data_IF_095494708285
#
_entry.id   IF_095494708285
#
_cell.length_a   1.000
_cell.length_b   1.000
_cell.length_c   1.000
_cell.angle_alpha   90.00
_cell.angle_beta   90.00
_cell.angle_gamma   90.00
#
_symmetry.space_group_name_H-M   'P 1'
#
loop_
_entity.id
_entity.type
_entity.pdbx_description
1 polymer ?
#
# COMPACT_ATOMS: atom_id res chain seq x y z
N UNK A 1 -23.67 8.41 -16.97
CA UNK A 1 -22.30 8.09 -16.85
C UNK A 1 -22.30 7.26 -16.09
N UNK A 2 -20.80 6.98 -17.37
CA UNK A 2 -20.43 5.66 -16.82
C UNK A 2 -19.07 6.14 -16.30
N UNK A 3 -18.87 6.42 -14.53
CA UNK A 3 -17.68 6.51 -13.85
C UNK A 3 -16.83 5.77 -13.72
N UNK A 4 -15.00 6.45 -13.81
CA UNK A 4 -14.04 6.05 -13.76
C UNK A 4 -13.20 6.82 -12.65
N UNK A 5 -12.42 6.37 -11.83
CA UNK A 5 -11.78 6.76 -11.22
C UNK A 5 -10.39 6.45 -11.40
N UNK A 6 -9.30 7.46 -11.74
CA UNK A 6 -7.99 7.19 -11.63
C UNK A 6 -7.11 7.87 -10.57
N UNK A 7 -6.60 7.29 -10.00
CA UNK A 7 -5.74 7.73 -9.04
C UNK A 7 -3.77 8.26 -9.30
N UNK A 8 -3.54 8.70 -8.69
CA UNK A 8 -2.34 9.36 -9.02
C UNK A 8 -1.66 9.80 -7.87
N UNK A 9 -0.15 9.55 -7.50
CA UNK A 9 0.84 9.93 -6.80
C UNK A 9 1.20 11.37 -6.98
N UNK A 10 1.45 12.30 -6.28
CA UNK A 10 1.76 13.70 -7.12
C UNK A 10 3.59 13.67 -6.43
N UNK A 11 4.24 13.56 -7.18
CA UNK A 11 5.92 13.66 -7.08
C UNK A 11 6.62 15.13 -6.52
N UNK A 12 7.73 15.12 -6.07
CA UNK A 12 7.92 16.60 -5.36
C UNK A 12 8.12 17.69 -6.32
N UNK A 13 8.21 17.17 -7.69
CA UNK A 13 8.52 17.98 -8.91
C UNK A 13 7.02 18.49 -9.69
N UNK A 14 6.18 18.14 -8.60
CA UNK A 14 4.15 18.30 -9.01
C UNK A 14 4.61 17.38 -10.54
N UNK A 15 5.38 16.18 -11.11
CA UNK A 15 4.39 15.74 -11.88
C UNK A 15 3.47 14.28 -11.04
N UNK A 16 2.97 13.93 -11.81
CA UNK A 16 1.23 12.78 -11.64
C UNK A 16 1.96 11.52 -12.00
N UNK A 17 2.04 10.62 -11.14
CA UNK A 17 2.18 9.07 -11.53
C UNK A 17 1.38 8.29 -11.44
N UNK A 18 0.57 7.70 -12.39
CA UNK A 18 -0.48 6.72 -12.12
C UNK A 18 -0.12 5.77 -11.37
N UNK A 19 -0.97 5.47 -10.06
CA UNK A 19 -0.91 4.53 -9.26
C UNK A 19 -2.01 2.93 -9.74
N UNK A 20 -3.19 3.50 -10.12
CA UNK A 20 -3.84 2.55 -10.81
C UNK A 20 -5.59 3.63 -10.34
N UNK A 21 -5.92 2.30 -11.57
CA UNK A 21 -7.55 2.61 -12.24
C UNK A 21 -8.47 1.77 -11.41
N UNK A 22 -9.64 2.14 -10.96
CA UNK A 22 -10.91 1.64 -10.68
C UNK A 22 -11.36 1.03 -12.18
N UNK A 23 -12.07 0.05 -11.98
CA UNK A 23 -13.15 -0.61 -13.26
C UNK A 23 -14.43 1.08 -13.50
N UNK A 24 -15.10 0.47 -14.59
CA UNK A 24 -15.86 1.63 -15.32
C UNK A 24 -17.21 1.02 -14.40
N UNK A 25 -17.68 1.64 -13.20
CA UNK A 25 -19.39 1.85 -13.37
C UNK A 25 -20.67 2.01 -14.27
N UNK A 26 -21.42 0.98 -15.15
CA UNK A 26 -21.86 1.43 -15.88
C UNK A 26 -23.48 2.32 -15.51
N UNK A 27 -23.97 3.38 -16.03
CA UNK A 27 -24.99 4.05 -16.02
C UNK A 27 -25.69 4.38 -14.25
N UNK A 28 -24.13 4.77 -13.80
CA UNK A 28 -24.57 5.32 -12.31
C UNK A 28 -24.45 7.00 -12.43
N UNK A 29 -24.81 7.95 -11.21
CA UNK A 29 -24.39 9.08 -10.81
C UNK A 29 -23.95 8.98 -9.68
N UNK A 30 -24.40 7.88 -8.59
CA UNK A 30 -23.10 7.68 -7.41
C UNK A 30 -22.77 6.24 -7.57
N UNK A 31 -21.98 6.30 -8.19
CA UNK A 31 -20.79 4.95 -8.46
C UNK A 31 -20.34 4.56 -6.90
N UNK A 32 -20.21 3.26 -6.99
CA UNK A 32 -19.25 2.50 -5.48
C UNK A 32 -18.47 1.79 -6.59
N UNK A 33 -16.97 2.07 -6.26
CA UNK A 33 -16.01 1.08 -7.43
C UNK A 33 -15.76 -0.15 -5.99
N UNK A 34 -15.44 -1.09 -6.89
CA UNK A 34 -15.13 -2.59 -5.98
C UNK A 34 -13.28 -2.65 -6.11
N UNK A 35 -12.98 -1.95 -7.08
CA UNK A 35 -11.38 -2.19 -7.22
C UNK A 35 -10.90 -1.31 -5.88
N UNK A 36 -9.86 -1.67 -5.15
CA UNK A 36 -9.24 -1.09 -4.13
C UNK A 36 -7.86 -1.01 -4.52
N UNK A 37 -7.43 0.47 -4.15
CA UNK A 37 -6.00 0.60 -4.86
C UNK A 37 -4.84 0.45 -3.32
N UNK A 38 -3.72 -0.72 -3.28
CA UNK A 38 -2.84 -0.52 -2.59
C UNK A 38 -1.62 0.33 -2.50
N UNK A 39 -1.37 0.99 -0.84
CA UNK A 39 -0.49 2.00 -1.02
C UNK A 39 0.13 1.96 0.21
N UNK A 40 1.93 1.79 0.05
CA UNK A 40 2.59 2.20 0.96
C UNK A 40 2.63 3.61 2.06
N UNK A 41 2.12 3.49 3.24
CA UNK A 41 2.54 4.66 3.77
C UNK A 41 4.00 5.00 4.49
N UNK A 42 4.25 6.07 4.08
CA UNK A 42 5.42 6.47 4.69
C UNK A 42 5.28 8.02 5.82
N UNK A 43 5.43 7.46 6.73
CA UNK A 43 5.53 8.35 7.96
C UNK A 43 5.71 9.89 8.07
N UNK A 44 7.02 9.58 7.45
CA UNK A 44 8.05 11.29 7.39
C UNK A 44 7.97 11.68 5.90
N UNK A 45 6.91 11.30 5.36
CA UNK A 45 6.59 12.24 4.06
C UNK A 45 5.48 12.53 3.81
N UNK A 46 4.74 13.57 3.44
CA UNK A 46 3.74 13.91 2.84
C UNK A 46 3.67 13.32 1.41
N UNK A 47 2.30 12.25 1.26
CA UNK A 47 2.18 11.59 0.22
C UNK A 47 0.95 12.46 -0.19
N UNK A 48 1.04 13.45 -1.30
CA UNK A 48 -0.02 14.07 -1.87
C UNK A 48 -0.85 12.90 -2.94
N UNK A 49 -1.80 12.85 -2.64
CA UNK A 49 -2.66 12.15 -3.65
C UNK A 49 -3.36 13.06 -4.31
N UNK A 50 -4.33 12.31 -5.89
CA UNK A 50 -4.53 13.60 -6.64
C UNK A 50 -5.89 12.67 -7.32
N UNK A 51 -6.86 12.62 -6.93
CA UNK A 51 -8.18 11.72 -7.69
C UNK A 51 -8.82 12.16 -8.99
N UNK A 52 -8.76 11.73 -10.07
CA UNK A 52 -9.36 12.47 -11.08
C UNK A 52 -10.34 11.27 -11.61
N UNK A 53 -11.81 11.95 -12.31
CA UNK A 53 -12.82 11.00 -12.34
C UNK A 53 -13.18 11.48 -14.02
N UNK A 54 -13.40 10.68 -14.35
CA UNK A 54 -13.86 10.53 -16.31
C UNK A 54 -15.50 9.41 -16.05
N UNK A 55 -16.19 10.13 -17.12
CA UNK A 55 -17.09 9.67 -17.70
C UNK A 55 -16.42 8.36 -18.78
N UNK A 56 -16.93 7.81 -18.81
CA UNK A 56 -15.94 6.92 -20.05
C UNK A 56 -17.26 6.76 -21.23
N UNK A 57 -16.88 6.75 -23.02
CA UNK A 57 -17.83 6.65 -23.69
C UNK A 57 -18.55 5.23 -23.64
N UNK A 58 -19.85 5.19 -24.19
CA UNK A 58 -20.19 3.99 -24.35
C UNK A 58 -19.32 2.86 -25.75
N UNK A 59 -18.71 3.76 -26.18
CA UNK A 59 -18.01 2.53 -27.46
C UNK A 59 -16.91 2.00 -26.72
N UNK A 60 -16.69 2.17 -25.72
CA UNK A 60 -15.38 1.55 -25.13
C UNK A 60 -15.61 0.47 -23.47
N UNK A 61 -17.30 0.52 -23.40
CA UNK A 61 -17.36 -0.59 -21.97
C UNK A 61 -17.09 -1.93 -22.65
N UNK A 62 -16.43 -2.51 -23.61
CA UNK A 62 -15.81 -3.95 -23.43
C UNK A 62 -13.81 -3.60 -23.88
N UNK A 63 -13.77 -2.83 -23.60
CA UNK A 63 -12.41 -2.54 -23.61
C UNK A 63 -11.67 -2.61 -22.17
N UNK A 64 -10.65 -2.87 -21.74
CA UNK A 64 -9.56 -3.38 -21.09
C UNK A 64 -9.31 -1.78 -20.39
N UNK A 65 -9.65 -1.01 -18.90
CA UNK A 65 -9.38 0.23 -18.66
C UNK A 65 -7.86 0.48 -18.06
N UNK A 66 -7.06 -0.43 -18.70
CA UNK A 66 -5.68 -0.50 -18.77
C UNK A 66 -5.20 0.50 -20.41
N UNK A 67 -6.07 -0.18 -21.32
CA UNK A 67 -5.92 0.34 -22.73
C UNK A 67 -6.86 1.71 -22.91
N UNK A 68 -7.30 1.96 -22.15
CA UNK A 68 -8.36 3.32 -22.18
C UNK A 68 -7.48 4.81 -22.03
N UNK A 69 -7.57 5.44 -23.08
CA UNK A 69 -7.31 6.69 -23.19
C UNK A 69 -7.77 7.71 -22.28
N UNK A 70 -7.39 8.19 -21.78
CA UNK A 70 -8.40 9.39 -20.47
C UNK A 70 -8.57 10.43 -21.48
N UNK A 71 -7.94 10.80 -22.05
CA UNK A 71 -7.61 11.97 -23.31
C UNK A 71 -8.78 12.16 -24.33
N UNK A 72 -9.43 10.69 -24.51
CA UNK A 72 -11.15 10.49 -25.27
C UNK A 72 -12.28 10.48 -24.32
N UNK A 73 -11.75 10.47 -22.89
CA UNK A 73 -12.46 10.35 -21.76
C UNK A 73 -13.41 11.73 -21.64
N UNK A 74 -14.58 11.82 -21.49
CA UNK A 74 -14.87 12.99 -20.67
C UNK A 74 -14.60 13.65 -19.12
N UNK A 75 -13.87 14.29 -19.08
CA UNK A 75 -13.37 14.78 -17.69
C UNK A 75 -14.65 15.21 -16.45
N UNK A 76 -14.30 14.44 -15.41
CA UNK A 76 -15.52 15.12 -15.02
C UNK A 76 -15.24 16.26 -13.40
N UNK A 77 -13.90 15.91 -13.23
CA UNK A 77 -13.51 16.60 -12.13
C UNK A 77 -11.99 15.81 -11.27
N UNK A 78 -11.32 16.57 -10.54
CA UNK A 78 -10.60 16.19 -9.91
C UNK A 78 -10.43 16.93 -8.35
N UNK A 79 -9.93 15.57 -7.40
CA UNK A 79 -9.87 15.88 -5.81
C UNK A 79 -8.10 15.63 -5.58
N UNK A 80 -7.70 16.65 -4.80
CA UNK A 80 -6.19 16.51 -4.47
C UNK A 80 -6.64 16.33 -2.15
N UNK A 81 -5.76 15.69 -1.99
CA UNK A 81 -5.46 15.54 -0.48
C UNK A 81 -4.06 14.68 0.04
N UNK A 82 -3.64 14.71 0.94
CA UNK A 82 -2.67 14.50 2.25
C UNK A 82 -3.27 12.50 2.35
N UNK A 83 -2.54 11.87 2.16
CA UNK A 83 -3.07 10.35 2.46
C UNK A 83 -3.01 10.15 3.54
N UNK A 84 -2.49 10.84 4.89
CA UNK A 84 -2.01 11.23 6.14
C UNK A 84 -3.71 11.55 6.60
N UNK A 85 -4.24 12.63 5.46
CA UNK A 85 -6.01 13.41 6.31
C UNK A 85 -6.90 12.36 5.73
N UNK A 86 -6.64 11.14 5.27
CA UNK A 86 -7.79 10.07 5.72
C UNK A 86 -7.67 9.18 6.37
N UNK A 87 -6.07 8.68 6.98
CA UNK A 87 -5.94 7.62 7.49
C UNK A 87 -6.16 7.83 9.35
N UNK A 88 -6.03 9.32 9.58
CA UNK A 88 -6.14 9.96 10.70
C UNK A 88 -7.76 10.36 10.58
N UNK A 89 -8.64 10.18 10.51
CA UNK A 89 -9.85 10.46 10.29
C UNK A 89 -10.30 8.93 11.18
N UNK A 90 -11.41 9.13 12.25
CA UNK A 90 -11.55 8.47 13.20
C UNK A 90 -12.02 6.67 11.99
N UNK A 91 -13.18 7.39 11.23
CA UNK A 91 -13.99 6.25 10.48
C UNK A 91 -13.18 5.83 9.38
N UNK A 92 -12.00 6.43 9.24
CA UNK A 92 -10.81 5.92 8.17
C UNK A 92 -11.24 6.68 6.78
N UNK A 93 -12.23 8.16 6.49
CA UNK A 93 -13.12 8.45 4.97
C UNK A 93 -12.91 9.45 5.26
N UNK A 94 -12.82 10.36 3.61
CA UNK A 94 -12.61 11.36 3.65
C UNK A 94 -13.78 11.59 2.67
N UNK A 95 -14.14 12.80 2.38
CA UNK A 95 -15.32 13.41 1.77
C UNK A 95 -14.56 14.51 0.88
N UNK A 96 -14.21 14.26 -0.40
CA UNK A 96 -13.86 15.61 -1.41
C UNK A 96 -15.03 16.16 -1.94
N UNK A 97 -14.49 17.84 -2.41
CA UNK A 97 -15.46 18.23 -3.44
C UNK A 97 -14.33 17.91 -4.95
N UNK A 98 -15.20 17.32 -5.75
CA UNK A 98 -14.53 17.37 -7.07
C UNK A 98 -14.52 18.44 -7.81
N UNK A 99 -13.26 19.30 -8.21
CA UNK A 99 -13.68 20.97 -8.72
C UNK A 99 -13.31 20.16 -10.31
N UNK A 100 -13.91 21.14 -11.23
CA UNK A 100 -13.60 21.19 -13.18
C UNK A 100 -12.79 22.88 -12.99
N UNK A 101 -11.67 22.99 -13.39
CA UNK A 101 -11.44 24.38 -13.82
C UNK A 101 -12.54 24.81 -15.15
N UNK A 102 -13.01 26.04 -14.56
CA UNK A 102 -13.84 26.94 -15.57
C UNK A 102 -12.78 27.36 -16.61
N UNK A 103 -13.17 27.15 -18.17
CA UNK A 103 -12.18 27.86 -19.06
C UNK A 103 -12.70 29.27 -19.22
N UNK A 104 -13.62 29.63 -19.02
CA UNK A 104 -14.41 30.83 -19.42
C UNK A 104 -14.56 31.60 -18.00
N UNK A 105 -14.45 31.31 -17.17
CA UNK A 105 -14.08 32.06 -15.81
C UNK A 105 -12.80 32.07 -15.45
N UNK A 106 -11.75 32.75 -15.74
CA UNK A 106 -10.34 32.91 -14.77
C UNK A 106 -10.45 33.11 -13.26
N UNK A 107 -10.20 31.90 -12.40
CA UNK A 107 -10.04 31.75 -11.21
C UNK A 107 -10.91 30.75 -10.88
N UNK A 108 -12.13 30.70 -11.15
CA UNK A 108 -13.13 30.24 -10.19
C UNK A 108 -13.14 28.79 -10.79
N UNK A 109 -13.20 27.54 -9.81
CA UNK A 109 -13.12 25.93 -9.64
C UNK A 109 -14.79 25.57 -9.32
N UNK A 110 -15.62 25.15 -10.39
CA UNK A 110 -16.61 25.02 -10.43
C UNK A 110 -16.67 23.15 -9.70
N UNK A 111 -17.70 23.19 -8.75
CA UNK A 111 -18.00 22.16 -7.90
C UNK A 111 -18.52 21.16 -8.84
N UNK A 112 -18.05 20.02 -9.38
CA UNK A 112 -18.89 18.83 -9.89
C UNK A 112 -18.90 17.54 -9.37
N UNK A 113 -18.93 17.43 -8.40
CA UNK A 113 -19.29 16.24 -7.72
C UNK A 113 -18.75 16.10 -6.19
N UNK A 114 -19.01 15.05 -5.41
CA UNK A 114 -17.89 14.94 -4.20
C UNK A 114 -17.43 13.28 -4.44
N UNK A 115 -16.32 12.92 -4.22
CA UNK A 115 -15.62 12.23 -4.01
C UNK A 115 -15.51 11.31 -2.32
N UNK A 116 -15.59 10.19 -1.92
CA UNK A 116 -15.88 9.55 -0.56
C UNK A 116 -14.69 8.91 -0.73
N UNK A 117 -13.20 8.71 -0.23
CA UNK A 117 -12.30 7.93 -0.17
C UNK A 117 -12.35 7.27 1.41
N UNK A 118 -12.07 5.98 0.77
CA UNK A 118 -12.16 5.04 2.74
C UNK A 118 -10.94 4.33 2.31
N UNK A 119 -10.04 4.92 3.73
CA UNK A 119 -8.20 3.71 3.74
C UNK A 119 -8.84 2.59 4.97
N UNK A 120 -8.30 1.88 4.58
CA UNK A 120 -8.06 0.60 5.46
C UNK A 120 -6.80 0.43 5.49
N UNK A 121 -6.24 -0.10 6.37
CA UNK A 121 -5.04 -0.78 6.76
C UNK A 121 -4.78 -2.26 6.26
N UNK A 122 -3.98 -2.55 4.95
CA UNK A 122 -3.74 -4.24 4.90
C UNK A 122 -3.82 -5.23 6.04
N UNK A 123 -5.12 -6.32 6.60
CA UNK A 123 -4.71 -7.25 7.64
C UNK A 123 -3.20 -7.69 7.58
N UNK A 124 -2.53 -7.78 6.76
CA UNK A 124 -0.94 -8.61 7.03
C UNK A 124 -0.21 -7.18 6.94
N UNK A 125 -0.58 -6.28 7.69
CA UNK A 125 0.71 -4.95 7.83
C UNK A 125 0.62 -5.42 9.54
N UNK A 126 -0.18 -6.03 10.22
CA UNK A 126 -0.38 -6.13 11.57
C UNK A 126 -0.14 -7.61 12.20
N UNK A 127 0.12 -8.56 10.88
CA UNK A 127 0.05 -10.00 11.47
C UNK A 127 1.77 -10.29 11.54
N UNK A 128 1.74 -10.25 13.12
CA UNK A 128 2.93 -10.81 13.94
C UNK A 128 2.80 -12.13 14.24
N UNK A 129 4.10 -12.94 14.04
CA UNK A 129 3.98 -14.21 14.01
C UNK A 129 5.03 -14.43 15.35
N UNK A 130 4.45 -15.31 16.28
CA UNK A 130 5.24 -15.78 17.10
C UNK A 130 5.88 -17.04 17.24
N UNK A 131 6.80 -16.91 16.82
CA UNK A 131 7.74 -18.04 16.39
C UNK A 131 8.97 -18.62 18.33
N UNK A 132 8.68 -20.05 18.20
CA UNK A 132 9.18 -20.99 19.15
C UNK A 132 10.48 -21.33 18.78
N UNK A 133 11.75 -21.36 18.50
CA UNK A 133 12.67 -21.82 18.01
C UNK A 133 13.50 -23.43 18.66
N UNK A 134 13.85 -24.23 18.57
CA UNK A 134 14.17 -25.38 19.45
C UNK A 134 15.62 -25.98 18.14
N UNK A 135 16.83 -26.23 18.33
CA UNK A 135 17.74 -26.99 17.96
C UNK A 135 17.91 -28.41 18.97
N UNK A 136 18.44 -29.36 18.03
CA UNK A 136 19.16 -31.20 18.80
C UNK A 136 20.32 -31.62 18.34
N UNK A 137 20.85 -31.80 19.02
CA UNK A 137 21.82 -32.23 18.65
C UNK A 137 22.63 -31.39 18.18
N UNK A 138 23.30 -30.49 18.17
CA UNK A 138 23.80 -29.45 18.00
C UNK A 138 25.76 -29.90 18.13
N UNK A 139 26.68 -29.98 17.04
CA UNK A 139 27.64 -30.52 16.98
C UNK A 139 28.49 -29.41 18.26
N UNK A 140 29.66 -30.36 18.33
CA UNK A 140 31.00 -29.99 19.79
C UNK A 140 31.70 -29.61 18.24
N UNK A 141 32.41 -28.04 18.35
CA UNK A 141 33.07 -27.43 17.26
C UNK A 141 34.24 -27.17 18.21
N UNK A 142 34.37 -26.78 19.27
CA UNK A 142 35.47 -26.34 20.27
C UNK A 142 36.28 -27.90 21.15
N UNK A 143 37.48 -27.95 21.31
CA UNK A 143 37.80 -29.26 21.17
C UNK A 143 37.81 -29.51 23.02
N UNK A 144 37.31 -28.61 23.56
CA UNK A 144 37.35 -28.17 25.63
C UNK A 144 36.22 -27.56 25.72
N UNK A 145 35.13 -26.81 25.20
CA UNK A 145 34.30 -26.46 25.98
C UNK A 145 32.73 -26.20 24.93
N UNK A 146 32.07 -26.75 25.33
CA UNK A 146 30.95 -26.47 24.86
C UNK A 146 29.87 -25.24 24.18
N UNK A 147 29.28 -25.28 23.19
CA UNK A 147 29.11 -24.12 22.15
C UNK A 147 28.17 -23.42 23.17
N UNK A 148 27.59 -21.91 22.69
CA UNK A 148 26.83 -21.11 23.12
C UNK A 148 25.72 -20.47 22.68
N UNK A 149 25.19 -21.97 22.00
CA UNK A 149 24.08 -21.43 20.46
C UNK A 149 23.17 -20.35 20.36
N UNK A 150 22.66 -19.83 19.43
CA UNK A 150 22.04 -18.65 19.40
C UNK A 150 21.85 -18.63 17.59
N UNK A 151 20.43 -18.41 17.19
CA UNK A 151 20.37 -17.82 16.23
C UNK A 151 19.91 -16.86 15.54
N UNK A 152 20.44 -15.95 14.25
CA UNK A 152 20.04 -14.93 13.68
C UNK A 152 19.19 -15.27 12.29
N UNK A 153 17.69 -14.59 12.08
CA UNK A 153 17.18 -14.65 11.35
C UNK A 153 17.53 -13.59 10.56
N UNK A 154 17.35 -14.04 8.97
CA UNK A 154 17.93 -12.91 7.63
C UNK A 154 16.99 -12.87 6.66
N UNK A 155 16.36 -12.00 6.37
CA UNK A 155 16.05 -11.71 5.02
C UNK A 155 16.47 -12.07 3.90
N UNK A 156 16.28 -12.70 2.98
CA UNK A 156 17.22 -12.13 1.59
C UNK A 156 16.31 -11.06 1.11
N UNK A 157 17.08 -10.68 0.35
CA UNK A 157 16.69 -9.47 -0.53
C UNK A 157 16.88 -9.68 -2.08
N UNK A 158 16.29 -8.87 -3.19
CA UNK A 158 16.54 -8.97 -4.35
C UNK A 158 17.87 -9.71 -4.80
N UNK A 159 19.09 -8.58 -4.17
CA UNK A 159 20.21 -8.88 -4.68
C UNK A 159 21.10 -9.91 -3.93
N UNK A 160 20.59 -11.02 -3.49
CA UNK A 160 20.58 -11.87 -2.67
C UNK A 160 21.42 -11.90 -1.52
N UNK A 161 21.38 -10.22 -1.07
CA UNK A 161 21.87 -10.30 0.73
C UNK A 161 21.08 -10.57 1.34
N UNK A 162 21.94 -10.83 2.73
CA UNK A 162 21.51 -11.40 3.80
C UNK A 162 20.89 -10.33 4.79
N UNK A 163 19.98 -9.60 5.23
CA UNK A 163 19.77 -8.55 5.93
C UNK A 163 19.11 -9.57 7.65
N UNK A 164 19.74 -9.02 8.70
CA UNK A 164 19.69 -9.99 9.98
C UNK A 164 18.29 -9.06 10.29
N UNK A 165 17.15 -9.76 10.86
CA UNK A 165 15.69 -9.35 11.12
C UNK A 165 15.09 -9.85 12.59
N UNK A 166 16.05 -10.81 12.61
CA UNK A 166 16.22 -11.40 14.50
C UNK A 166 17.05 -11.90 14.60
N UNK A 167 17.55 -11.72 16.50
CA UNK A 167 18.47 -12.52 17.24
C UNK A 167 17.93 -13.11 18.46
N UNK A 168 18.36 -14.56 18.52
CA UNK A 168 17.77 -14.78 19.54
C UNK A 168 18.36 -14.74 20.87
N UNK A 169 18.53 -14.96 21.97
CA UNK A 169 19.71 -14.76 23.35
C UNK A 169 20.40 -16.20 22.99
N UNK A 170 21.73 -16.03 23.54
CA UNK A 170 22.67 -16.92 23.25
C UNK A 170 22.57 -17.87 24.63
N UNK A 171 22.47 -19.55 24.53
CA UNK A 171 22.28 -20.09 25.27
C UNK A 171 23.34 -21.07 25.66
N UNK A 172 24.05 -20.91 27.10
CA UNK A 172 25.27 -21.27 27.37
C UNK A 172 25.01 -22.75 27.30
N UNK A 173 25.68 -23.77 26.56
CA UNK A 173 26.14 -24.81 27.04
C UNK A 173 25.45 -25.71 26.72
N UNK A 174 24.22 -25.37 26.06
CA UNK A 174 23.18 -26.16 25.62
C UNK A 174 23.60 -26.89 23.89
N UNK A 175 23.37 -28.12 23.90
CA UNK A 175 23.00 -29.03 22.67
C UNK A 175 21.89 -29.19 21.87
N UNK A 176 20.64 -29.05 22.89
CA UNK A 176 19.37 -28.63 22.58
C UNK A 176 18.66 -27.70 22.78
N UNK A 177 19.04 -26.12 22.49
CA UNK A 177 18.58 -25.55 23.16
C UNK A 177 16.89 -24.81 22.51
N UNK A 178 15.75 -24.96 23.54
CA UNK A 178 15.13 -23.57 23.07
C UNK A 178 14.87 -22.45 23.79
N UNK A 179 14.78 -21.31 22.78
CA UNK A 179 14.75 -19.99 22.78
C UNK A 179 13.49 -19.65 22.98
N UNK A 180 13.71 -18.60 23.53
CA UNK A 180 12.46 -17.74 23.91
C UNK A 180 11.98 -17.45 22.49
N UNK A 181 10.57 -17.16 22.80
CA UNK A 181 9.52 -16.61 22.24
C UNK A 181 10.05 -15.87 20.94
N UNK A 182 10.16 -15.36 19.46
CA UNK A 182 10.78 -14.84 18.93
C UNK A 182 9.48 -14.11 18.14
N UNK A 183 9.38 -12.62 17.68
CA UNK A 183 7.99 -11.77 17.27
C UNK A 183 8.32 -11.50 16.08
N UNK A 184 8.10 -11.81 15.03
CA UNK A 184 8.40 -11.06 13.40
C UNK A 184 7.04 -10.51 12.49
N UNK A 185 7.19 -9.40 12.42
CA UNK A 185 6.23 -8.83 11.44
C UNK A 185 6.15 -9.69 10.39
N UNK A 186 5.21 -9.90 9.18
CA UNK A 186 5.37 -10.38 7.83
C UNK A 186 5.73 -9.39 7.33
N UNK A 187 5.66 -7.79 7.45
CA UNK A 187 5.96 -7.32 6.35
C UNK A 187 8.01 -7.30 6.52
N UNK A 188 8.35 -7.66 7.58
CA UNK A 188 9.75 -7.98 7.69
C UNK A 188 10.07 -9.10 7.16
N UNK A 189 9.29 -10.04 7.14
CA UNK A 189 9.96 -11.23 6.23
C UNK A 189 9.32 -11.18 4.88
N UNK A 190 8.63 -10.05 4.29
CA UNK A 190 8.52 -9.67 3.10
C UNK A 190 7.68 -10.20 2.50
N UNK A 191 6.86 -9.23 1.29
CA UNK A 191 5.62 -9.69 0.91
C UNK A 191 6.02 -10.05 -0.65
N UNK A 192 5.65 -11.35 -0.89
CA UNK A 192 5.73 -11.74 -2.34
C UNK A 192 4.32 -11.47 -3.06
N UNK A 193 4.65 -10.40 -3.58
CA UNK A 193 3.56 -9.59 -4.54
C UNK A 193 3.78 -10.82 -5.89
#
# INVERSE_FOLDING_TARGET
SDPIMVLYAKGKNGALEEIGRTEVVLNSLNPTWITKQTLTYHFEVVQVLVFRVYDVDTQFHNADVKILKLEEQQFLGEATCALSEIITKSDGSLTLDLLRQDSIRSGDSQKCGKLKVHAEECVGSKTTVEIILRCSDLEYRDLFSKSDPFLLVSKVVESGAHIPICKTEAIKNDHSPTWKPVFLNVQQVGSKV
#
